data_IF_565859679774
#
_entry.id   IF_565859679774
#
_cell.length_a   1.000
_cell.length_b   1.000
_cell.length_c   1.000
_cell.angle_alpha   90.00
_cell.angle_beta   90.00
_cell.angle_gamma   90.00
#
_symmetry.space_group_name_H-M   'P 1'
#
loop_
_entity.id
_entity.type
_entity.pdbx_description
1 polymer ?
#
# COMPACT_ATOMS: atom_id res chain seq x y z
N UNK A 1 -2.22 16.32 -25.41
CA UNK A 1 -3.18 16.19 -24.07
C UNK A 1 -1.80 15.38 -23.13
N UNK A 2 -0.92 15.43 -22.53
CA UNK A 2 0.13 14.55 -21.84
C UNK A 2 -1.05 13.92 -20.72
N UNK A 3 -0.72 12.98 -20.61
CA UNK A 3 -1.58 12.24 -19.02
C UNK A 3 -1.08 12.69 -17.93
N UNK A 4 -2.05 13.04 -16.88
CA UNK A 4 -0.77 13.23 -15.70
C UNK A 4 -0.39 12.06 -15.10
N UNK A 5 0.88 11.86 -14.38
CA UNK A 5 1.59 10.98 -13.63
C UNK A 5 1.67 11.35 -12.26
N UNK A 6 0.75 10.52 -11.69
CA UNK A 6 0.79 10.21 -10.18
C UNK A 6 1.78 9.85 -9.41
N UNK A 7 2.32 9.89 -8.28
CA UNK A 7 3.00 9.69 -7.43
C UNK A 7 2.06 9.57 -5.88
N UNK A 8 2.12 7.96 -5.10
CA UNK A 8 1.60 7.90 -4.47
C UNK A 8 2.49 6.90 -3.35
N UNK A 9 2.36 7.41 -1.93
CA UNK A 9 3.22 6.52 -1.43
C UNK A 9 1.79 6.59 -0.07
N UNK A 10 1.77 5.34 0.83
CA UNK A 10 0.58 4.36 2.12
C UNK A 10 1.76 4.20 2.72
N UNK A 11 1.99 4.27 4.03
CA UNK A 11 2.66 3.61 5.15
C UNK A 11 1.87 3.40 6.20
N UNK A 12 1.78 1.54 6.41
CA UNK A 12 1.04 1.19 7.79
C UNK A 12 2.10 0.75 8.82
N UNK A 13 1.37 1.19 10.18
CA UNK A 13 2.15 0.88 11.08
C UNK A 13 1.30 0.15 12.23
N UNK A 14 1.44 -1.01 12.79
CA UNK A 14 0.09 -1.82 13.19
C UNK A 14 0.95 -1.76 14.90
N UNK A 15 0.38 -1.62 15.95
CA UNK A 15 0.95 -1.92 17.65
C UNK A 15 0.14 -2.54 18.31
N UNK A 16 0.55 -3.30 19.14
CA UNK A 16 -0.11 -4.15 20.04
C UNK A 16 -0.66 -3.05 21.05
N UNK A 17 -1.99 -3.88 21.36
CA UNK A 17 -3.06 -3.15 22.20
C UNK A 17 -2.24 -2.64 23.87
N UNK A 18 -1.94 -3.57 24.67
CA UNK A 18 -1.46 -3.89 25.80
C UNK A 18 -0.22 -2.70 25.97
N UNK A 19 0.84 -2.45 24.91
CA UNK A 19 2.06 -2.12 25.36
C UNK A 19 2.23 -0.68 24.29
N UNK A 20 1.45 -0.87 23.22
CA UNK A 20 1.88 0.29 22.11
C UNK A 20 3.24 -0.19 21.81
N UNK A 21 3.89 -1.33 21.63
CA UNK A 21 4.82 -1.95 20.98
C UNK A 21 4.96 -2.20 19.34
N UNK A 22 5.53 -1.31 18.13
CA UNK A 22 5.06 -1.82 16.86
C UNK A 22 5.56 -3.59 16.60
N UNK A 23 4.44 -4.22 15.85
CA UNK A 23 4.27 -5.30 15.49
C UNK A 23 4.61 -5.29 14.01
N UNK A 24 4.38 -4.47 13.47
CA UNK A 24 4.41 -4.28 11.88
C UNK A 24 4.53 -2.84 11.84
N UNK A 25 5.30 -2.71 10.48
CA UNK A 25 5.75 -1.59 9.59
C UNK A 25 5.80 -2.46 7.95
N UNK A 26 5.08 -1.69 7.37
CA UNK A 26 5.19 -1.47 6.05
C UNK A 26 5.16 -0.57 5.44
N UNK A 27 5.05 -0.18 3.94
CA UNK A 27 5.08 1.17 2.76
C UNK A 27 4.91 0.31 1.93
N UNK A 28 4.12 0.79 1.01
CA UNK A 28 3.86 0.68 -0.60
C UNK A 28 3.62 1.99 -0.99
N UNK A 29 4.22 2.26 -2.13
CA UNK A 29 4.48 2.89 -3.09
C UNK A 29 3.54 2.57 -4.48
N UNK A 30 2.99 3.67 -5.08
CA UNK A 30 2.20 3.73 -6.60
C UNK A 30 2.92 4.39 -7.46
N UNK A 31 3.19 4.66 -8.69
CA UNK A 31 3.18 5.44 -9.67
C UNK A 31 2.65 5.27 -11.32
N UNK A 32 2.03 6.06 -11.33
CA UNK A 32 1.04 5.83 -12.71
C UNK A 32 -0.09 7.06 -13.01
N UNK A 33 -0.69 6.65 -14.07
CA UNK A 33 -1.65 7.69 -14.75
C UNK A 33 -2.89 7.55 -14.01
N UNK A 34 -3.45 6.57 -12.98
CA UNK A 34 -4.88 6.37 -12.49
C UNK A 34 -4.97 7.88 -11.34
N UNK A 35 -6.36 8.31 -11.67
CA UNK A 35 -6.62 9.25 -11.23
C UNK A 35 -8.14 8.84 -10.49
N UNK A 36 -8.53 8.14 -10.02
CA UNK A 36 -9.63 7.53 -9.11
C UNK A 36 -8.70 7.19 -7.80
N UNK A 37 -8.35 8.27 -7.01
CA UNK A 37 -7.22 7.77 -5.81
C UNK A 37 -8.77 7.00 -4.81
N UNK A 38 -9.58 7.22 -4.18
CA UNK A 38 -9.95 6.24 -3.71
C UNK A 38 -9.89 4.80 -3.84
N UNK A 39 -9.92 4.24 -4.50
CA UNK A 39 -9.72 2.91 -5.79
C UNK A 39 -7.98 2.65 -5.73
N UNK A 40 -7.24 3.53 -5.72
CA UNK A 40 -5.41 3.33 -5.90
C UNK A 40 -5.24 3.02 -4.44
N UNK A 41 -5.78 4.52 -3.37
CA UNK A 41 -5.37 3.74 -2.06
C UNK A 41 -5.71 2.81 -1.49
N UNK A 42 -6.74 1.98 -2.06
CA UNK A 42 -7.13 0.93 -1.34
C UNK A 42 -6.39 -0.11 -1.66
N UNK A 43 -6.20 -0.16 -2.78
CA UNK A 43 -5.14 -1.09 -2.99
C UNK A 43 -3.83 -1.01 -2.77
N UNK A 44 -3.62 0.32 -2.27
CA UNK A 44 -2.30 0.50 -2.04
C UNK A 44 -2.23 -0.01 -0.48
N UNK A 45 -3.06 0.09 0.59
CA UNK A 45 -3.18 -0.76 1.70
C UNK A 45 -3.18 -2.37 1.78
N UNK A 46 -4.07 -2.84 0.35
CA UNK A 46 -3.88 -4.53 0.53
C UNK A 46 -2.71 -4.98 0.27
N UNK A 47 -1.98 -3.83 -0.51
CA UNK A 47 -0.71 -4.08 -1.20
C UNK A 47 0.51 -4.21 0.61
N UNK A 48 0.36 -2.77 1.41
CA UNK A 48 1.29 -2.94 2.68
C UNK A 48 0.78 -3.71 3.39
N UNK A 49 -0.38 -4.26 3.65
CA UNK A 49 -0.47 -5.27 4.79
C UNK A 49 -0.68 -6.52 4.30
N UNK A 50 0.30 -7.31 3.35
CA UNK A 50 0.70 -8.18 2.93
C UNK A 50 1.60 -8.78 3.27
N UNK A 51 0.98 -10.12 3.78
CA UNK A 51 2.42 -10.72 4.52
C UNK A 51 2.23 -10.11 6.23
N UNK A 52 1.22 -9.48 6.48
CA UNK A 52 0.99 -9.48 7.92
C UNK A 52 0.72 -10.60 8.74
N UNK A 53 1.10 -10.84 9.89
CA UNK A 53 2.08 -10.07 10.64
C UNK A 53 3.65 -9.99 10.24
N UNK A 54 3.80 -11.21 9.58
CA UNK A 54 5.37 -11.60 9.43
C UNK A 54 5.63 -11.37 7.92
N UNK A 55 5.66 -10.10 7.63
CA UNK A 55 6.42 -8.83 6.21
C UNK A 55 7.81 -10.37 5.85
N UNK A 56 7.42 -10.66 4.57
CA UNK A 56 8.34 -10.83 3.58
C UNK A 56 9.46 -9.96 3.35
N UNK A 57 10.65 -10.43 4.22
CA UNK A 57 12.29 -8.82 3.85
C UNK A 57 12.05 -8.72 2.14
N UNK A 58 12.84 -7.42 2.29
CA UNK A 58 13.17 -6.47 1.22
C UNK A 58 11.67 -5.89 0.17
N UNK A 59 12.50 -4.94 -0.82
CA UNK A 59 11.29 -4.24 -1.36
C UNK A 59 10.76 -6.02 -2.73
N UNK A 60 9.45 -5.72 -2.61
CA UNK A 60 8.48 -6.49 -3.80
C UNK A 60 8.22 -5.44 -4.75
N UNK A 61 7.84 -6.25 -5.63
CA UNK A 61 6.04 -5.51 -7.05
C UNK A 61 4.94 -6.25 -6.65
N UNK A 62 4.04 -5.45 -6.12
CA UNK A 62 3.09 -6.07 -6.16
C UNK A 62 2.06 -5.85 -6.88
N UNK A 63 1.58 -7.06 -7.58
CA UNK A 63 0.25 -6.43 -8.52
C UNK A 63 -0.99 -6.65 -8.03
N UNK A 64 -1.83 -5.62 -7.88
CA UNK A 64 -3.16 -5.14 -7.90
C UNK A 64 -4.20 -5.00 -8.79
N UNK A 65 -4.88 -5.27 -8.86
CA UNK A 65 -6.25 -5.28 -10.08
C UNK A 65 -6.87 -4.15 -9.71
N UNK A 66 -6.84 -3.11 -10.17
CA UNK A 66 -7.80 -2.02 -10.03
C UNK A 66 -9.14 -2.11 -10.89
N UNK A 67 -9.92 -1.82 -10.60
CA UNK A 67 -11.27 -1.60 -11.60
C UNK A 67 -12.30 -2.57 -11.10
N UNK A 68 -13.42 -2.38 -11.82
CA UNK A 68 -14.71 -3.10 -11.39
C UNK A 68 -14.39 -4.40 -11.74
N UNK A 69 -14.83 -5.17 -10.32
CA UNK A 69 -15.55 -6.92 -10.97
C UNK A 69 -16.97 -7.11 -11.31
#
# INVERSE_FOLDING_TARGET
>A
MEQPWFQREVAVIVRELAGGKVVFESRAASDGPWLDNPTVLAAMFDAALQGFPTVPTGVRRVNIQVGVR
#
